data_IF_940913689906
#
_entry.id   IF_940913689906
#
_cell.length_a   1.000
_cell.length_b   1.000
_cell.length_c   1.000
_cell.angle_alpha   90.00
_cell.angle_beta   90.00
_cell.angle_gamma   90.00
#
_symmetry.space_group_name_H-M   'P 1'
#
loop_
_entity.id
_entity.type
_entity.pdbx_description
1 polymer ?
#
# COMPACT_ATOMS: atom_id res chain seq x y z
N UNK A 1 16.03 6.40 10.16
CA UNK A 1 15.35 5.24 9.73
C UNK A 1 14.40 5.03 11.17
N UNK A 2 14.88 5.17 12.22
CA UNK A 2 13.98 4.70 13.81
C UNK A 2 13.15 5.78 13.61
N UNK A 3 13.02 7.08 13.56
CA UNK A 3 11.84 7.89 13.12
C UNK A 3 10.55 7.71 12.23
N UNK A 4 11.34 7.25 10.98
CA UNK A 4 10.39 7.16 9.93
C UNK A 4 9.37 5.67 9.76
N UNK A 5 10.09 4.73 11.07
CA UNK A 5 9.83 3.49 11.45
C UNK A 5 8.23 3.92 12.73
N UNK A 6 8.58 4.91 13.23
CA UNK A 6 7.43 5.45 15.01
C UNK A 6 6.37 6.34 13.97
N UNK A 7 6.61 6.91 13.04
CA UNK A 7 5.84 8.03 12.44
C UNK A 7 5.29 7.32 11.39
N UNK A 8 4.40 6.20 10.43
CA UNK A 8 4.05 5.82 9.54
C UNK A 8 3.81 7.52 8.77
N UNK A 9 4.40 6.89 7.57
CA UNK A 9 3.77 8.38 6.65
C UNK A 9 2.31 8.07 6.27
N UNK A 10 1.38 9.43 5.92
CA UNK A 10 -0.13 9.15 5.42
C UNK A 10 0.34 8.24 4.48
N UNK A 11 0.55 6.77 4.53
CA UNK A 11 0.49 5.34 3.15
C UNK A 11 -0.88 5.23 2.93
N UNK A 12 -1.80 5.65 2.04
CA UNK A 12 -3.06 5.03 1.44
C UNK A 12 -3.48 3.75 2.23
N UNK A 13 -2.55 2.96 2.04
CA UNK A 13 -3.09 1.50 2.40
C UNK A 13 -3.00 0.71 4.04
N UNK A 14 -2.19 2.00 5.14
CA UNK A 14 -2.41 2.22 6.24
C UNK A 14 -3.36 2.19 6.66
N UNK A 15 -4.08 3.55 6.02
CA UNK A 15 -5.32 4.45 6.13
C UNK A 15 -6.51 3.39 5.87
N UNK A 16 -6.29 2.76 4.55
CA UNK A 16 -7.58 2.16 4.46
C UNK A 16 -7.86 0.52 5.20
N UNK A 17 -6.67 0.47 5.58
CA UNK A 17 -6.26 -1.12 6.38
C UNK A 17 -6.79 -0.67 8.16
N UNK A 18 -6.78 0.87 8.38
CA UNK A 18 -7.61 1.15 9.42
C UNK A 18 -8.90 1.56 9.34
N UNK A 19 -9.27 2.10 8.24
CA UNK A 19 -10.73 2.03 8.06
C UNK A 19 -11.72 1.10 8.11
N UNK A 20 -10.68 -0.51 7.13
CA UNK A 20 -11.46 -1.85 7.59
C UNK A 20 -11.64 -2.12 8.96
N UNK A 21 -10.74 -2.29 9.52
CA UNK A 21 -10.98 -1.87 10.84
C UNK A 21 -12.52 -1.39 11.49
N UNK A 22 -12.45 -0.07 11.53
CA UNK A 22 -13.70 0.33 11.91
C UNK A 22 -14.86 -0.21 10.91
N UNK A 23 -14.91 -0.14 9.73
CA UNK A 23 -15.89 -0.98 9.03
C UNK A 23 -16.49 -2.12 9.66
N UNK A 24 -15.45 -2.90 10.18
CA UNK A 24 -15.96 -4.64 10.94
C UNK A 24 -16.28 -4.86 11.86
N UNK A 25 -15.90 -3.50 12.97
CA UNK A 25 -16.45 -3.64 14.08
C UNK A 25 -17.79 -2.75 14.21
N UNK A 26 -17.98 -2.01 12.83
CA UNK A 26 -19.68 -1.90 13.12
C UNK A 26 -20.11 -3.03 12.43
N UNK A 27 -19.68 -3.64 11.53
CA UNK A 27 -20.52 -4.47 11.42
C UNK A 27 -20.58 -5.66 12.53
N UNK A 28 -19.95 -5.84 13.32
CA UNK A 28 -19.89 -6.48 14.83
C UNK A 28 -21.03 -6.08 15.24
N UNK A 29 -21.02 -4.32 15.80
CA UNK A 29 -22.00 -3.71 16.77
C UNK A 29 -23.49 -4.49 15.64
N UNK A 30 -23.69 -4.47 14.39
CA UNK A 30 -24.94 -5.04 13.93
C UNK A 30 -25.15 -6.25 13.99
N UNK A 31 -24.30 -6.83 13.92
CA UNK A 31 -24.35 -8.35 14.11
C UNK A 31 -24.80 -9.02 15.35
N UNK A 32 -24.64 -8.13 16.10
CA UNK A 32 -25.18 -8.27 17.67
C UNK A 32 -26.45 -8.08 18.03
N UNK A 33 -26.86 -6.85 16.93
CA UNK A 33 -28.81 -6.18 17.67
C UNK A 33 -29.39 -7.82 16.91
N UNK A 34 -30.70 -7.19 17.37
CA UNK A 34 -31.58 -7.99 17.40
C UNK A 34 -32.43 -7.33 16.05
N UNK A 35 -33.28 -8.05 15.28
CA UNK A 35 -34.03 -7.83 14.31
C UNK A 35 -35.10 -6.68 14.73
N UNK A 36 -35.01 -5.71 13.96
CA UNK A 36 -36.53 -4.63 14.25
C UNK A 36 -37.50 -5.56 14.28
N UNK A 37 -38.98 -4.78 14.91
CA UNK A 37 -39.91 -4.88 14.84
C UNK A 37 -40.43 -4.42 13.89
N UNK A 38 -41.17 -4.76 12.49
CA UNK A 38 -41.69 -4.25 11.71
C UNK A 38 -43.42 -4.04 12.15
N UNK A 39 -44.18 -2.32 11.71
CA UNK A 39 -45.07 -2.17 11.78
C UNK A 39 -46.05 -2.07 10.55
N UNK A 40 -47.02 -2.42 10.34
CA UNK A 40 -47.60 -2.42 8.83
C UNK A 40 -49.30 -1.95 9.23
N UNK A 41 -49.60 -0.74 8.52
CA UNK A 41 -51.20 -0.60 8.54
C UNK A 41 -51.22 -0.87 7.12
N UNK A 42 -51.92 -1.48 6.85
CA UNK A 42 -52.78 -1.41 5.94
C UNK A 42 -54.35 -1.29 5.78
N UNK A 43 -54.57 -0.19 5.10
CA UNK A 43 -56.02 0.65 4.83
C UNK A 43 -56.62 -0.34 3.27
N UNK A 44 -57.69 -0.65 3.21
CA UNK A 44 -58.81 -1.48 2.20
C UNK A 44 -59.82 -0.97 2.22
N UNK A 45 -60.76 -0.69 0.52
CA UNK A 45 -61.55 0.15 0.53
C UNK A 45 -62.11 0.97 0.63
N UNK A 46 -60.76 2.06 0.88
CA UNK A 46 -61.18 3.93 1.34
C UNK A 46 -61.61 4.51 0.43
N UNK A 47 -61.61 4.08 -0.90
CA UNK A 47 -61.96 4.68 -2.12
C UNK A 47 -62.83 3.51 -3.36
N UNK A 48 -63.69 2.81 -2.58
CA UNK A 48 -64.75 1.86 -3.59
C UNK A 48 -65.78 3.22 -4.10
N UNK A 49 -66.84 2.00 -5.04
CA UNK A 49 -68.02 2.46 -6.12
C UNK A 49 -68.89 0.93 -5.50
N UNK A 50 -69.89 2.01 -5.52
CA UNK A 50 -71.77 0.69 -4.97
C UNK A 50 -71.48 0.14 -3.61
N UNK A 51 -71.39 -0.65 -3.20
CA UNK A 51 -71.70 -1.57 -1.58
C UNK A 51 -70.41 -1.01 -0.75
N UNK A 52 -69.04 -0.70 -1.57
CA UNK A 52 -67.62 -0.21 -1.33
C UNK A 52 -67.72 1.16 -0.90
N UNK A 53 -68.62 1.92 -1.13
CA UNK A 53 -68.72 3.32 -1.02
C UNK A 53 -68.93 4.01 0.17
N UNK A 54 -67.59 5.28 0.63
CA UNK A 54 -67.52 5.72 1.67
C UNK A 54 -66.79 4.97 2.50
N UNK A 55 -67.12 5.75 4.04
CA UNK A 55 -66.24 5.10 5.29
C UNK A 55 -66.71 4.44 5.81
N UNK A 56 -67.85 3.52 5.47
CA UNK A 56 -68.62 2.48 5.97
C UNK A 56 -68.04 1.27 5.66
N UNK A 57 -67.16 1.22 4.96
CA UNK A 57 -66.26 -0.39 4.04
C UNK A 57 -65.05 0.08 4.20
N UNK A 58 -64.73 0.81 5.09
CA UNK A 58 -62.76 0.79 5.42
C UNK A 58 -62.81 -0.01 6.60
N UNK A 59 -61.87 -1.33 5.74
CA UNK A 59 -61.11 -1.93 6.66
C UNK A 59 -59.29 -1.42 6.91
N UNK A 60 -59.43 -1.38 7.87
CA UNK A 60 -57.43 -1.22 8.67
C UNK A 60 -57.48 -2.11 9.13
N UNK A 61 -56.20 -2.55 8.74
CA UNK A 61 -55.19 -3.45 9.59
C UNK A 61 -54.00 -3.26 10.09
N UNK A 62 -53.83 -3.42 11.04
CA UNK A 62 -52.61 -2.76 11.73
C UNK A 62 -51.56 -4.35 12.40
N UNK A 63 -50.81 -4.46 11.75
CA UNK A 63 -49.79 -5.58 11.74
C UNK A 63 -48.45 -5.51 12.46
N UNK A 64 -48.25 -6.07 13.64
CA UNK A 64 -47.06 -6.34 14.17
C UNK A 64 -46.26 -7.41 14.29
N UNK A 65 -45.05 -7.19 13.34
CA UNK A 65 -44.02 -8.48 12.84
C UNK A 65 -43.21 -8.29 13.88
N UNK A 66 -42.62 -8.91 14.68
CA UNK A 66 -41.73 -9.06 15.58
C UNK A 66 -40.78 -10.75 15.12
N UNK A 67 -39.30 -10.91 13.98
CA UNK A 67 -38.71 -11.85 13.79
C UNK A 67 -37.87 -12.25 15.18
N UNK A 68 -38.18 -13.41 15.76
CA UNK A 68 -37.48 -14.14 16.72
C UNK A 68 -36.44 -15.21 16.43
N UNK A 69 -35.19 -14.90 16.51
CA UNK A 69 -34.45 -16.19 15.73
C UNK A 69 -34.00 -17.10 16.75
N UNK A 70 -34.33 -18.41 16.75
CA UNK A 70 -33.74 -19.58 17.23
C UNK A 70 -32.81 -19.74 16.80
N UNK A 71 -31.98 -20.95 17.60
CA UNK A 71 -31.01 -21.92 17.80
C UNK A 71 -29.75 -21.62 17.34
N UNK A 72 -29.60 -20.16 18.11
CA UNK A 72 -28.13 -19.41 18.54
C UNK A 72 -27.49 -19.12 17.07
N UNK A 73 -28.60 -18.46 16.15
CA UNK A 73 -28.60 -17.94 15.22
C UNK A 73 -27.32 -16.51 15.01
N UNK A 74 -27.77 -15.71 16.00
CA UNK A 74 -27.33 -14.23 16.72
C UNK A 74 -25.77 -14.76 17.03
N UNK A 75 -25.67 -15.64 17.69
CA UNK A 75 -24.27 -15.42 18.40
C UNK A 75 -23.06 -16.45 17.48
N UNK A 76 -23.92 -17.33 16.64
CA UNK A 76 -22.72 -17.56 15.57
C UNK A 76 -22.69 -16.17 14.70
N UNK A 77 -23.46 -15.57 14.11
CA UNK A 77 -23.40 -14.46 13.36
C UNK A 77 -22.23 -13.04 14.07
N UNK A 78 -22.45 -13.45 15.50
CA UNK A 78 -21.64 -12.01 16.23
C UNK A 78 -20.17 -12.85 15.74
N UNK A 79 -20.05 -14.18 16.49
CA UNK A 79 -18.70 -15.10 16.08
C UNK A 79 -17.94 -15.22 15.20
N UNK A 80 -18.85 -14.91 13.99
CA UNK A 80 -18.15 -14.55 12.60
C UNK A 80 -17.61 -13.54 12.32
N UNK A 81 -18.28 -12.09 13.29
CA UNK A 81 -18.03 -10.98 12.48
C UNK A 81 -16.68 -10.84 13.82
N UNK A 82 -16.90 -11.46 14.78
CA UNK A 82 -15.82 -11.03 15.59
C UNK A 82 -14.60 -11.81 15.07
N UNK A 83 -14.61 -12.59 13.85
CA UNK A 83 -13.55 -13.28 13.43
C UNK A 83 -13.09 -12.46 12.16
N UNK A 84 -13.89 -12.16 11.51
CA UNK A 84 -13.86 -10.87 10.50
C UNK A 84 -13.09 -9.97 11.12
N UNK A 85 -13.07 -8.99 12.28
CA UNK A 85 -12.67 -7.65 13.20
C UNK A 85 -11.34 -8.98 13.08
N UNK A 86 -10.76 -10.03 13.85
CA UNK A 86 -9.48 -10.38 14.08
C UNK A 86 -9.06 -10.45 12.89
N UNK A 87 -9.51 -10.87 11.48
CA UNK A 87 -8.65 -10.83 10.34
C UNK A 87 -8.36 -9.36 9.75
N UNK A 88 -9.49 -8.48 10.29
CA UNK A 88 -9.06 -7.37 9.75
C UNK A 88 -7.46 -6.63 10.23
N UNK A 89 -7.82 -6.59 11.97
CA UNK A 89 -6.44 -6.40 12.67
C UNK A 89 -4.89 -7.07 11.91
N UNK A 90 -5.15 -8.62 11.82
CA UNK A 90 -3.81 -9.04 11.15
C UNK A 90 -3.67 -8.30 9.96
N UNK A 91 -4.66 -7.60 8.75
CA UNK A 91 -4.61 -7.42 7.71
C UNK A 91 -3.47 -6.04 7.83
N UNK A 92 -3.61 -5.30 9.17
CA UNK A 92 -3.21 -3.97 9.54
C UNK A 92 -1.60 -4.27 9.79
N UNK A 93 -1.44 -5.48 10.64
CA UNK A 93 0.12 -5.88 10.94
C UNK A 93 1.15 -5.97 9.59
N UNK A 94 0.28 -7.13 8.52
CA UNK A 94 0.93 -7.00 7.57
C UNK A 94 1.26 -5.86 6.61
N UNK A 95 0.16 -5.26 6.24
CA UNK A 95 0.48 -4.21 5.75
C UNK A 95 1.70 -3.09 6.23
N UNK A 96 1.46 -2.97 7.77
CA UNK A 96 2.90 -2.31 8.36
C UNK A 96 4.29 -3.36 8.49
N UNK A 97 3.90 -4.53 7.94
CA UNK A 97 5.51 -4.84 8.07
C UNK A 97 6.12 -4.92 6.22
N UNK A 98 5.08 -5.19 5.50
CA UNK A 98 4.85 -4.94 4.05
C UNK A 98 5.60 -3.24 3.71
N UNK A 99 5.57 -2.15 4.39
CA UNK A 99 5.73 -0.88 4.28
C UNK A 99 7.01 -0.98 4.60
N UNK A 100 7.60 -1.10 6.02
CA UNK A 100 8.26 -1.18 6.65
C UNK A 100 9.62 -1.98 5.56
N UNK A 101 9.39 -2.89 5.42
CA UNK A 101 9.95 -3.96 4.54
C UNK A 101 10.49 -2.86 2.84
N UNK A 102 9.17 -2.39 2.48
CA UNK A 102 9.76 -1.98 1.46
C UNK A 102 10.46 -0.21 1.95
N UNK A 103 9.87 0.52 2.76
CA UNK A 103 11.03 1.85 2.91
C UNK A 103 12.54 0.92 3.13
N UNK A 104 12.59 -0.17 4.09
CA UNK A 104 13.99 -0.78 4.27
C UNK A 104 14.38 -1.33 2.63
N UNK A 105 13.81 -1.55 1.98
CA UNK A 105 14.45 -2.16 0.54
C UNK A 105 14.85 -0.84 -0.28
N UNK A 106 14.15 0.37 -0.37
CA UNK A 106 14.29 1.33 -0.96
C UNK A 106 16.08 2.28 -0.14
N UNK A 107 16.06 2.40 0.84
CA UNK A 107 16.72 2.62 1.62
C UNK A 107 18.30 1.93 1.32
N UNK A 108 18.46 0.19 1.47
CA UNK A 108 19.72 -0.18 1.15
C UNK A 108 20.68 -0.03 -0.09
N UNK A 109 19.18 0.21 -1.39
CA UNK A 109 19.54 0.10 -2.42
C UNK A 109 19.89 1.64 -2.62
N UNK A 110 19.33 3.03 -2.28
CA UNK A 110 19.78 3.92 -2.31
C UNK A 110 21.54 3.90 -1.62
N UNK A 111 21.43 3.64 -0.40
CA UNK A 111 22.64 3.44 0.28
C UNK A 111 23.84 2.70 -0.54
N UNK A 112 23.59 1.27 -1.44
CA UNK A 112 24.34 0.90 -2.62
C UNK A 112 24.91 1.62 -3.94
N UNK A 113 23.73 2.50 -3.66
CA UNK A 113 23.53 3.38 -5.45
C UNK A 113 25.16 4.44 -4.68
N UNK A 114 24.87 4.72 -3.97
CA UNK A 114 25.75 5.92 -3.50
C UNK A 114 27.03 5.44 -2.95
N UNK A 115 27.39 4.28 -2.48
CA UNK A 115 28.58 3.81 -1.92
C UNK A 115 28.97 2.90 -3.67
N UNK A 116 28.45 2.71 -4.92
CA UNK A 116 28.98 2.68 -6.17
C UNK A 116 29.67 3.38 -6.80
N UNK A 117 28.92 4.74 -6.60
CA UNK A 117 29.15 6.42 -6.72
C UNK A 117 30.58 6.65 -6.96
N UNK A 118 30.55 6.29 -5.46
CA UNK A 118 31.73 6.65 -4.14
C UNK A 118 33.23 5.70 -5.26
N UNK A 119 32.69 4.53 -5.52
CA UNK A 119 33.88 3.68 -5.76
C UNK A 119 34.34 3.80 -7.03
N UNK A 120 32.95 4.37 -8.27
CA UNK A 120 33.12 4.41 -9.26
C UNK A 120 34.31 5.85 -9.73
N UNK A 121 34.12 6.80 -8.84
CA UNK A 121 34.65 7.94 -8.70
C UNK A 121 36.34 7.97 -8.39
N UNK A 122 36.36 7.08 -7.49
CA UNK A 122 37.66 6.61 -7.11
C UNK A 122 38.44 5.86 -8.24
N UNK A 123 37.64 4.81 -9.22
CA UNK A 123 38.29 4.24 -9.85
C UNK A 123 38.52 5.37 -10.74
N UNK A 124 37.45 6.37 -11.30
CA UNK A 124 37.83 6.96 -12.46
C UNK A 124 39.26 7.66 -12.33
N UNK A 125 39.44 8.52 -11.33
CA UNK A 125 40.68 9.04 -10.62
C UNK A 125 41.97 8.48 -10.85
N UNK A 126 41.86 7.16 -10.38
CA UNK A 126 42.99 6.06 -10.44
C UNK A 126 42.79 6.04 -12.04
N UNK A 127 42.23 5.72 -13.06
CA UNK A 127 42.29 5.20 -14.40
C UNK A 127 42.99 6.78 -15.10
N UNK A 128 42.65 8.01 -14.14
CA UNK A 128 43.10 9.08 -15.16
C UNK A 128 44.38 9.56 -14.57
N UNK A 129 45.00 8.97 -13.44
CA UNK A 129 46.24 9.03 -13.13
C UNK A 129 46.72 8.05 -13.84
N UNK A 130 46.36 6.73 -14.19
CA UNK A 130 46.98 5.86 -15.08
C UNK A 130 47.56 6.39 -16.61
N UNK A 131 46.27 6.45 -17.03
CA UNK A 131 46.82 7.47 -18.65
C UNK A 131 47.63 8.25 -18.77
N UNK A 132 47.72 9.32 -17.51
CA UNK A 132 49.03 10.03 -17.60
C UNK A 132 50.14 9.94 -17.54
N UNK A 133 50.42 8.68 -16.66
CA UNK A 133 51.77 7.95 -16.45
C UNK A 133 52.22 7.54 -17.62
N UNK A 134 51.31 6.28 -18.42
CA UNK A 134 51.21 5.77 -19.35
C UNK A 134 51.36 7.10 -20.58
N UNK A 135 50.86 8.24 -20.68
CA UNK A 135 51.47 9.55 -21.93
C UNK A 135 53.15 9.70 -21.79
N UNK A 136 53.69 9.89 -20.09
CA UNK A 136 54.41 10.22 -20.01
C UNK A 136 55.85 9.04 -20.54
N UNK A 137 55.56 7.66 -20.66
CA UNK A 137 56.21 6.87 -20.93
C UNK A 137 56.06 6.69 -22.29
N UNK A 138 55.08 6.87 -23.23
CA UNK A 138 55.22 6.89 -24.84
C UNK A 138 55.83 7.78 -25.11
N UNK A 139 55.89 9.38 -24.58
CA UNK A 139 56.53 10.52 -24.43
C UNK A 139 58.60 10.26 -24.04
N UNK A 140 58.68 9.48 -23.10
CA UNK A 140 59.68 8.87 -23.40
C UNK A 140 60.48 7.75 -24.56
N UNK A 141 59.26 7.14 -25.28
CA UNK A 141 59.70 6.29 -26.16
C UNK A 141 59.92 5.09 -25.12
N UNK A 142 59.35 4.63 -24.30
CA UNK A 142 59.06 3.72 -23.25
C UNK A 142 57.75 2.71 -23.53
N UNK A 143 57.10 3.14 -24.51
CA UNK A 143 55.81 2.52 -24.64
C UNK A 143 54.93 2.74 -25.50
N UNK A 144 54.12 1.91 -26.57
CA UNK A 144 53.52 1.99 -27.96
C UNK A 144 52.47 3.02 -27.58
N UNK A 145 52.27 3.42 -28.42
CA UNK A 145 51.23 4.30 -28.83
C UNK A 145 49.51 3.47 -28.52
N UNK A 146 49.35 1.98 -28.94
CA UNK A 146 48.49 1.05 -28.39
C UNK A 146 48.28 1.51 -26.78
N UNK A 147 48.97 1.79 -25.71
CA UNK A 147 48.57 1.65 -24.49
C UNK A 147 47.93 2.63 -24.15
N UNK A 148 48.20 4.34 -24.49
CA UNK A 148 47.58 5.28 -24.25
C UNK A 148 45.41 4.83 -24.48
N UNK A 149 45.48 4.46 -25.81
CA UNK A 149 44.25 4.16 -26.61
C UNK A 149 43.48 2.96 -25.89
N UNK A 150 44.36 2.04 -25.22
CA UNK A 150 43.53 1.23 -24.21
C UNK A 150 43.24 2.07 -22.70
N UNK A 151 44.63 2.48 -22.18
CA UNK A 151 44.15 3.64 -21.16
C UNK A 151 43.03 4.71 -21.26
N UNK A 152 42.86 4.96 -22.35
CA UNK A 152 42.00 6.03 -22.63
C UNK A 152 40.65 5.23 -22.32
N UNK A 153 40.56 4.38 -23.30
CA UNK A 153 38.99 3.52 -23.06
C UNK A 153 38.56 3.70 -21.86
N UNK A 154 39.87 2.65 -20.81
CA UNK A 154 38.61 2.28 -19.38
C UNK A 154 38.35 3.70 -18.87
N UNK A 155 39.47 4.79 -18.87
CA UNK A 155 38.67 5.89 -18.47
C UNK A 155 37.61 6.52 -18.90
N UNK A 156 36.88 6.04 -20.39
CA UNK A 156 35.72 6.65 -20.75
C UNK A 156 34.71 5.74 -20.20
N UNK A 157 35.20 4.51 -20.45
CA UNK A 157 34.40 3.48 -19.63
C UNK A 157 33.63 3.74 -18.08
N UNK A 158 34.62 4.12 -17.20
CA UNK A 158 34.28 4.42 -16.06
C UNK A 158 33.65 5.45 -16.02
N UNK A 159 33.39 6.62 -17.01
CA UNK A 159 32.94 7.76 -17.09
C UNK A 159 31.46 7.92 -17.27
N UNK A 160 31.62 6.83 -18.57
CA UNK A 160 29.86 6.29 -19.01
C UNK A 160 29.27 5.69 -17.50
N UNK A 161 30.15 4.97 -16.81
CA UNK A 161 29.40 4.17 -16.13
C UNK A 161 28.98 4.89 -14.40
N UNK A 162 30.00 5.93 -14.66
CA UNK A 162 29.46 6.98 -13.42
C UNK A 162 28.19 7.71 -13.93
N UNK A 163 28.19 8.18 -15.31
CA UNK A 163 26.49 8.85 -15.86
C UNK A 163 25.45 8.31 -15.29
N UNK A 164 25.37 6.60 -15.67
CA UNK A 164 24.54 5.75 -15.74
C UNK A 164 24.46 5.95 -14.15
N UNK A 165 24.98 5.46 -12.71
CA UNK A 165 24.67 5.79 -11.71
C UNK A 165 24.29 6.95 -11.29
N UNK A 166 24.65 8.57 -11.71
CA UNK A 166 24.65 9.42 -11.31
C UNK A 166 22.86 10.07 -12.10
N UNK A 167 22.51 9.39 -12.66
CA UNK A 167 21.04 9.04 -13.35
C UNK A 167 20.26 8.25 -12.76
N UNK A 168 20.76 7.15 -12.11
CA UNK A 168 20.00 6.17 -11.23
C UNK A 168 19.67 6.87 -9.96
N UNK A 169 20.69 7.48 -9.16
CA UNK A 169 20.29 8.38 -7.92
C UNK A 169 19.32 9.42 -8.17
N UNK A 170 19.34 9.98 -9.47
CA UNK A 170 18.74 11.47 -9.63
C UNK A 170 16.79 11.16 -9.89
N UNK A 171 16.74 9.89 -10.15
CA UNK A 171 15.55 9.35 -10.15
C UNK A 171 15.15 8.66 -8.95
N UNK A 172 16.02 8.08 -8.02
CA UNK A 172 15.40 7.89 -6.65
C UNK A 172 15.60 8.50 -5.82
N UNK A 173 15.15 9.60 -5.97
CA UNK A 173 15.31 10.83 -5.25
C UNK A 173 13.95 11.45 -5.64
#
# INVERSE_FOLDING_TARGET
LRDLLHRPPDDPELAAAQAEILAREAELGQASTRPNPTLELELENFAGSGEFSGADALESTLLLTQPIELGKKRERRRQNAETAVAQARIELAIARDELAARVSRSFFALLAAQERQRLTMEQTELARRSLAVVAERIAAGKAPATEEVRARMAVTELELALGKIDHELASAR
#
